data_IF_938851701810
#
_entry.id   IF_938851701810
#
_cell.length_a   1.000
_cell.length_b   1.000
_cell.length_c   1.000
_cell.angle_alpha   90.00
_cell.angle_beta   90.00
_cell.angle_gamma   90.00
#
_symmetry.space_group_name_H-M   'P 1'
#
loop_
_entity.id
_entity.type
_entity.pdbx_description
1 polymer ?
#
# COMPACT_ATOMS: atom_id res chain seq x y z
N UNK A 1 2.81 12.70 -7.99
CA UNK A 1 3.00 14.69 -8.44
C UNK A 1 3.38 15.00 -7.21
N UNK A 2 4.27 16.24 -7.83
CA UNK A 2 4.99 17.26 -6.69
C UNK A 2 4.28 18.11 -6.98
N UNK A 3 3.22 19.42 -6.10
CA UNK A 3 3.21 19.86 -5.85
C UNK A 3 4.44 21.08 -5.44
N UNK A 4 4.64 22.49 -5.16
CA UNK A 4 5.19 23.02 -5.34
C UNK A 4 4.96 24.12 -4.62
N UNK A 5 5.38 24.91 -3.52
CA UNK A 5 5.29 26.63 -3.01
C UNK A 5 4.22 26.76 -3.42
N UNK A 6 4.78 27.66 -4.74
CA UNK A 6 4.48 28.45 -5.49
C UNK A 6 3.19 28.63 -6.64
N UNK A 7 2.40 26.96 -6.10
CA UNK A 7 1.49 26.47 -7.18
C UNK A 7 1.48 26.02 -8.71
N UNK A 8 2.97 25.58 -8.40
CA UNK A 8 2.96 24.85 -10.02
C UNK A 8 3.57 23.51 -9.40
N UNK A 9 2.93 22.42 -10.20
CA UNK A 9 3.29 21.09 -10.11
C UNK A 9 4.04 20.27 -11.54
N UNK A 10 5.03 19.06 -10.65
CA UNK A 10 5.74 18.40 -11.53
C UNK A 10 5.31 17.07 -11.19
N UNK A 11 4.76 16.59 -13.33
CA UNK A 11 4.16 15.51 -13.20
C UNK A 11 5.31 14.52 -13.62
N UNK A 12 5.76 13.48 -13.59
CA UNK A 12 6.45 12.29 -14.11
C UNK A 12 5.67 11.17 -14.58
N UNK A 13 5.67 10.97 -16.09
CA UNK A 13 4.55 10.12 -16.42
C UNK A 13 5.16 8.94 -17.50
N UNK A 14 4.82 7.74 -17.28
CA UNK A 14 5.66 6.76 -18.12
C UNK A 14 4.65 5.51 -18.65
N UNK A 15 4.71 4.51 -19.63
CA UNK A 15 3.83 3.35 -19.42
C UNK A 15 4.08 2.82 -17.91
N UNK A 16 3.13 1.89 -18.04
CA UNK A 16 3.02 1.44 -16.33
C UNK A 16 3.64 0.18 -16.48
N UNK A 17 5.60 0.73 -16.59
CA UNK A 17 6.76 -0.41 -16.84
C UNK A 17 7.74 -0.42 -15.51
N UNK A 18 8.06 -1.40 -15.16
CA UNK A 18 8.22 -0.98 -13.51
C UNK A 18 10.01 -1.14 -13.72
N UNK A 19 10.38 -1.34 -14.75
CA UNK A 19 12.03 -1.01 -15.60
C UNK A 19 12.49 0.39 -15.53
N UNK A 20 11.63 1.20 -15.77
CA UNK A 20 11.51 2.65 -15.17
C UNK A 20 11.75 3.12 -14.28
N UNK A 21 11.27 3.00 -12.96
CA UNK A 21 10.99 3.20 -11.60
C UNK A 21 12.89 2.36 -11.17
N UNK A 22 13.08 1.36 -11.53
CA UNK A 22 14.13 0.41 -11.32
C UNK A 22 15.20 1.01 -11.72
N UNK A 23 15.69 1.42 -12.82
CA UNK A 23 16.69 2.16 -13.81
C UNK A 23 16.35 3.17 -13.37
N UNK A 24 15.46 4.17 -12.72
CA UNK A 24 16.18 5.53 -12.31
C UNK A 24 16.84 5.35 -11.17
N UNK A 25 16.27 4.15 -10.17
CA UNK A 25 17.37 4.04 -8.68
C UNK A 25 18.20 3.44 -8.99
N UNK A 26 19.05 2.82 -10.24
CA UNK A 26 20.10 1.93 -10.39
C UNK A 26 20.75 3.04 -11.03
N UNK A 27 20.57 3.68 -11.64
CA UNK A 27 21.87 4.88 -12.45
C UNK A 27 21.49 6.63 -11.60
N UNK A 28 20.99 6.69 -11.04
CA UNK A 28 20.69 8.28 -10.28
C UNK A 28 22.46 8.30 -9.73
N UNK A 29 22.75 9.81 -10.42
CA UNK A 29 21.62 10.89 -10.89
C UNK A 29 21.26 10.69 -12.30
N UNK A 30 22.28 9.77 -13.47
CA UNK A 30 22.00 9.43 -14.47
C UNK A 30 21.21 9.11 -15.16
N UNK A 31 21.01 8.28 -16.11
CA UNK A 31 19.65 7.69 -16.62
C UNK A 31 19.97 6.56 -17.44
N UNK A 32 19.89 5.64 -17.73
CA UNK A 32 19.95 4.32 -18.40
C UNK A 32 18.80 4.51 -20.25
N UNK A 33 19.69 4.35 -21.12
CA UNK A 33 18.66 4.26 -22.04
C UNK A 33 17.75 3.04 -22.42
N UNK A 34 17.03 3.06 -21.89
CA UNK A 34 15.61 2.27 -22.47
C UNK A 34 15.03 2.05 -23.33
N UNK A 35 15.20 3.03 -23.98
CA UNK A 35 14.41 2.93 -25.38
C UNK A 35 15.41 2.10 -25.80
N UNK A 36 16.35 2.27 -26.54
CA UNK A 36 17.11 1.44 -27.14
C UNK A 36 16.82 -0.34 -26.31
N UNK A 37 16.37 -0.76 -25.12
CA UNK A 37 15.81 -1.73 -24.67
C UNK A 37 14.89 -1.94 -24.82
N UNK A 38 13.90 -1.55 -25.94
CA UNK A 38 12.69 -1.65 -26.28
C UNK A 38 11.55 -0.99 -25.57
N UNK A 39 12.34 -0.15 -24.42
CA UNK A 39 10.88 0.49 -23.60
C UNK A 39 10.59 2.09 -24.75
N UNK A 40 9.84 2.18 -25.52
CA UNK A 40 9.36 2.81 -27.07
C UNK A 40 9.25 4.33 -26.18
N UNK A 41 9.54 5.40 -27.01
CA UNK A 41 8.98 6.34 -26.36
C UNK A 41 7.70 6.76 -26.10
N UNK A 42 7.03 7.27 -24.94
CA UNK A 42 5.85 8.19 -24.76
C UNK A 42 5.44 8.48 -26.01
N UNK A 43 4.02 8.65 -26.38
CA UNK A 43 3.02 9.30 -27.20
C UNK A 43 2.33 10.24 -26.25
N UNK A 44 2.41 11.52 -25.67
CA UNK A 44 1.08 11.98 -25.36
C UNK A 44 -0.35 12.27 -26.17
N UNK A 45 -0.16 12.06 -27.34
CA UNK A 45 -1.05 12.55 -28.09
C UNK A 45 -2.73 11.31 -28.18
N UNK A 46 -1.71 10.12 -27.77
CA UNK A 46 -2.48 8.49 -27.46
C UNK A 46 -2.90 8.45 -25.91
N UNK A 47 -3.24 9.59 -25.00
CA UNK A 47 -2.89 9.55 -23.73
C UNK A 47 -4.44 10.61 -23.00
N UNK A 48 -5.07 10.03 -22.58
CA UNK A 48 -6.30 10.52 -21.41
C UNK A 48 -6.24 10.48 -20.20
N UNK A 49 -6.05 11.55 -19.56
CA UNK A 49 -6.10 11.72 -18.21
C UNK A 49 -6.69 12.28 -17.72
N UNK A 50 -7.37 11.61 -16.99
CA UNK A 50 -8.67 11.84 -15.92
C UNK A 50 -8.48 11.49 -14.08
N UNK A 51 -8.65 12.83 -13.69
CA UNK A 51 -8.48 12.25 -11.91
C UNK A 51 -9.59 13.31 -11.42
N UNK A 52 -10.06 12.20 -10.44
CA UNK A 52 -10.77 12.28 -9.23
C UNK A 52 -10.87 11.96 -7.82
N UNK A 53 -11.31 12.15 -7.05
CA UNK A 53 -11.41 11.88 -5.69
C UNK A 53 -11.31 10.53 -5.24
N UNK A 54 -10.98 10.06 -4.99
CA UNK A 54 -10.82 8.71 -3.97
C UNK A 54 -12.42 8.66 -3.13
N UNK A 55 -13.76 7.75 -3.52
CA UNK A 55 -14.73 7.59 -2.47
C UNK A 55 -14.30 6.53 -1.42
N UNK A 56 -14.15 7.50 -0.46
CA UNK A 56 -13.72 6.52 1.09
C UNK A 56 -14.62 5.66 0.93
N UNK A 57 -16.36 5.48 0.49
CA UNK A 57 -16.90 4.47 1.01
C UNK A 57 -16.54 3.08 -0.11
N UNK A 58 -16.46 3.41 -0.90
CA UNK A 58 -15.72 2.51 -2.19
C UNK A 58 -14.19 2.06 -1.67
N UNK A 59 -13.33 3.20 -1.20
CA UNK A 59 -12.21 2.24 -1.03
C UNK A 59 -11.55 2.62 0.86
N UNK A 60 -12.53 1.42 1.87
CA UNK A 60 -12.38 2.02 2.98
C UNK A 60 -10.77 1.95 3.11
N UNK A 61 -9.94 0.83 3.04
CA UNK A 61 -8.36 0.73 3.24
C UNK A 61 -7.48 1.92 2.95
N UNK A 62 -8.21 2.93 2.26
CA UNK A 62 -7.47 4.11 2.10
C UNK A 62 -7.28 5.03 3.17
N UNK A 63 -8.55 5.21 4.14
CA UNK A 63 -8.98 5.70 5.41
C UNK A 63 -8.14 5.58 5.88
N UNK A 64 -8.12 3.85 6.26
CA UNK A 64 -7.39 3.19 7.08
C UNK A 64 -5.56 3.46 7.61
N UNK A 65 -5.32 3.54 6.09
CA UNK A 65 -3.93 3.21 5.27
C UNK A 65 -3.30 4.80 6.07
N UNK A 66 -4.22 5.76 5.66
CA UNK A 66 -3.79 7.56 6.03
C UNK A 66 -3.86 7.55 7.73
N UNK A 67 -4.88 6.95 8.02
CA UNK A 67 -5.16 6.55 9.73
C UNK A 67 -3.54 6.12 10.09
N UNK A 68 -3.36 5.36 9.87
CA UNK A 68 -2.35 4.16 10.50
C UNK A 68 -1.05 4.99 10.04
N UNK A 69 -0.81 6.18 8.95
CA UNK A 69 0.25 6.51 8.94
C UNK A 69 1.11 7.95 9.71
N UNK A 70 -0.41 8.26 9.39
CA UNK A 70 -0.60 9.78 11.17
C UNK A 70 -0.67 9.28 12.32
N UNK A 71 -0.88 8.25 12.69
CA UNK A 71 -0.55 7.39 13.94
C UNK A 71 0.88 7.24 13.99
N UNK A 72 1.21 6.77 13.14
CA UNK A 72 2.93 6.39 12.96
C UNK A 72 2.70 5.22 14.02
N UNK A 73 4.03 5.32 15.25
CA UNK A 73 4.45 4.23 15.44
C UNK A 73 4.37 2.64 15.23
N UNK A 74 3.59 1.67 15.94
CA UNK A 74 3.33 0.42 15.24
C UNK A 74 2.24 0.17 14.44
N UNK A 75 1.88 0.98 13.89
CA UNK A 75 0.34 0.93 12.97
C UNK A 75 0.95 0.97 12.02
N UNK A 76 1.74 1.20 10.79
CA UNK A 76 2.22 1.24 9.68
C UNK A 76 2.76 -0.66 9.37
N UNK A 77 3.33 -0.96 10.89
CA UNK A 77 4.17 -2.23 10.56
C UNK A 77 2.79 -3.65 10.81
N UNK A 78 1.95 -3.28 12.17
CA UNK A 78 0.75 -4.00 11.89
C UNK A 78 -0.23 -3.96 11.08
N UNK A 79 -0.34 -2.44 10.24
CA UNK A 79 -0.98 -2.65 8.95
C UNK A 79 -0.75 -3.22 7.70
N UNK A 80 0.66 -3.38 7.62
CA UNK A 80 1.03 -4.64 6.78
C UNK A 80 0.83 -6.03 7.08
N UNK A 81 1.42 -6.39 7.80
CA UNK A 81 0.71 -7.70 8.46
C UNK A 81 -0.58 -8.28 8.42
N UNK A 82 -1.71 -6.91 8.82
CA UNK A 82 -2.72 -7.64 8.84
C UNK A 82 -3.30 -7.33 7.03
N UNK A 83 -2.86 -6.63 6.12
CA UNK A 83 -3.26 -7.22 5.22
C UNK A 83 -2.67 -8.19 4.22
N UNK A 84 -1.72 -8.50 4.36
CA UNK A 84 -0.79 -9.68 4.12
C UNK A 84 -1.97 -10.79 4.34
N UNK A 85 -2.08 -10.73 5.84
CA UNK A 85 -3.08 -12.03 5.77
C UNK A 85 -4.51 -11.83 6.12
N UNK A 86 -5.06 -10.92 5.92
CA UNK A 86 -6.91 -10.48 5.43
C UNK A 86 -6.39 -10.94 3.69
N UNK A 87 -5.64 -10.21 3.00
CA UNK A 87 -5.72 -11.04 1.03
C UNK A 87 -5.28 -12.41 1.62
N UNK A 88 -4.34 -12.78 2.18
CA UNK A 88 -4.29 -14.02 1.51
C UNK A 88 -5.30 -15.10 2.00
N UNK A 89 -6.01 -14.74 3.44
CA UNK A 89 -7.81 -15.07 3.62
C UNK A 89 -8.83 -15.42 2.29
N UNK A 90 -8.45 -14.04 2.08
CA UNK A 90 -9.28 -13.94 0.24
C UNK A 90 -9.73 -14.82 -0.78
N UNK A 91 -8.36 -14.77 -0.83
CA UNK A 91 -7.89 -15.76 -2.01
C UNK A 91 -7.39 -16.76 -1.24
N UNK A 92 -7.53 -17.70 -0.52
CA UNK A 92 -7.91 -18.77 -0.05
C UNK A 92 -9.30 -19.20 0.05
N UNK A 93 -10.30 -18.03 -0.35
CA UNK A 93 -12.01 -18.45 0.07
C UNK A 93 -12.12 -18.31 1.29
N UNK A 94 -11.34 -17.88 2.31
CA UNK A 94 -12.03 -18.01 3.67
C UNK A 94 -12.74 -17.12 3.96
N UNK A 95 -12.52 -15.62 3.53
CA UNK A 95 -13.59 -14.67 3.62
C UNK A 95 -14.00 -13.97 2.29
N UNK A 96 -15.16 -13.28 2.69
CA UNK A 96 -15.41 -12.48 1.40
C UNK A 96 -14.14 -11.02 0.74
N UNK A 97 -13.77 -10.38 0.35
CA UNK A 97 -13.30 -9.68 -0.50
C UNK A 97 -13.92 -8.40 0.53
N UNK A 98 -15.16 -7.86 0.88
CA UNK A 98 -15.60 -6.90 2.02
C UNK A 98 -15.15 -7.05 3.34
N UNK A 99 -14.85 -8.49 3.88
CA UNK A 99 -14.32 -8.60 5.38
C UNK A 99 -12.80 -7.76 5.14
N UNK A 100 -11.79 -7.85 4.63
CA UNK A 100 -10.82 -7.25 4.45
C UNK A 100 -10.71 -5.86 5.40
N UNK A 101 -10.98 -5.15 4.62
CA UNK A 101 -11.31 -3.84 5.62
C UNK A 101 -11.62 -3.79 7.27
N UNK A 102 -12.53 -4.70 7.25
CA UNK A 102 -12.44 -4.76 8.56
C UNK A 102 -11.90 -5.32 9.75
N UNK A 103 -11.40 -6.49 8.92
CA UNK A 103 -10.07 -7.70 9.53
C UNK A 103 -9.10 -6.61 10.15
N UNK A 104 -8.72 -5.39 9.17
CA UNK A 104 -7.81 -4.89 9.14
C UNK A 104 -7.83 -3.44 10.50
N UNK A 105 -8.93 -3.34 10.09
CA UNK A 105 -9.19 -1.77 11.00
C UNK A 105 -9.45 -2.71 12.75
N UNK A 106 -10.33 -3.68 13.09
CA UNK A 106 -10.23 -4.84 13.89
C UNK A 106 -8.85 -5.03 14.87
N UNK A 107 -7.81 -5.46 13.98
CA UNK A 107 -6.53 -5.40 14.08
C UNK A 107 -5.44 -4.36 14.63
N UNK A 108 -6.16 -2.71 13.98
CA UNK A 108 -5.19 -2.00 14.87
C UNK A 108 -5.63 -1.47 15.99
N UNK A 109 -7.14 -1.91 15.93
CA UNK A 109 -7.71 -1.26 17.31
C UNK A 109 -7.34 -1.82 18.70
N UNK A 110 -6.44 -3.16 18.47
CA UNK A 110 -5.83 -3.61 19.37
C UNK A 110 -4.57 -2.86 20.49
N UNK A 111 -3.54 -2.42 19.67
CA UNK A 111 -2.52 -2.49 19.75
C UNK A 111 -1.96 -0.67 20.56
N UNK A 112 -1.23 -0.57 21.10
CA UNK A 112 -0.26 0.31 21.42
C UNK A 112 0.34 0.57 22.02
N UNK A 113 1.52 0.41 20.62
CA UNK A 113 2.73 0.26 21.45
C UNK A 113 3.15 1.65 20.51
N UNK A 114 4.42 2.16 21.05
CA UNK A 114 5.07 3.23 20.23
C UNK A 114 5.90 2.64 19.62
N UNK A 115 6.58 3.68 18.41
CA UNK A 115 7.83 3.31 17.35
C UNK A 115 8.27 2.22 17.66
N UNK A 116 9.11 1.32 16.64
CA UNK A 116 9.56 0.42 17.03
C UNK A 116 11.10 1.28 16.61
N UNK A 117 11.95 0.96 17.76
CA UNK A 117 13.49 0.95 18.05
C UNK A 117 14.30 0.09 17.40
N UNK A 118 13.95 -0.51 16.43
CA UNK A 118 14.61 -1.59 15.63
C UNK A 118 13.92 -1.80 14.43
N UNK A 119 14.99 -2.87 13.19
CA UNK A 119 14.04 -3.48 12.53
C UNK A 119 13.21 -4.37 12.66
N UNK A 120 14.71 -5.35 14.01
CA UNK A 120 13.70 -6.83 14.18
C UNK A 120 12.27 -6.39 15.16
N UNK A 121 12.19 -5.24 15.64
CA UNK A 121 11.17 -4.70 16.83
C UNK A 121 10.00 -4.27 15.60
N UNK A 122 10.42 -3.87 14.29
CA UNK A 122 9.13 -3.66 13.11
C UNK A 122 9.30 -4.71 12.55
N UNK A 123 9.72 -5.77 12.24
CA UNK A 123 9.33 -7.16 11.78
C UNK A 123 8.98 -7.59 13.05
N UNK A 124 9.05 -8.03 13.53
CA UNK A 124 8.46 -8.63 15.00
C UNK A 124 6.51 -7.79 15.09
N UNK A 125 6.68 -6.99 14.55
CA UNK A 125 4.84 -5.73 14.34
C UNK A 125 4.34 -6.23 13.29
N UNK A 126 5.31 -6.85 12.31
CA UNK A 126 4.20 -6.99 11.27
C UNK A 126 4.01 -8.33 11.53
N UNK A 127 4.87 -9.20 11.92
CA UNK A 127 4.05 -10.85 12.59
C UNK A 127 3.14 -10.84 13.46
N UNK A 128 3.36 -9.79 14.48
CA UNK A 128 1.98 -9.55 15.45
C UNK A 128 0.59 -9.04 15.00
N UNK A 129 0.85 -8.31 13.76
CA UNK A 129 -0.51 -7.92 12.91
C UNK A 129 -0.97 -9.21 12.08
N UNK A 130 -0.38 -10.01 11.40
CA UNK A 130 -0.58 -11.08 10.44
C UNK A 130 -1.06 -12.07 11.90
N UNK A 131 -0.55 -12.09 13.00
CA UNK A 131 -0.91 -13.33 13.36
C UNK A 131 -2.56 -13.03 14.57
N UNK A 132 -2.64 -11.59 14.62
CA UNK A 132 -3.95 -11.02 15.15
C UNK A 132 -4.81 -11.30 13.87
N UNK A 133 -4.79 -11.02 12.85
CA UNK A 133 -5.62 -11.07 11.38
C UNK A 133 -6.14 -11.79 11.19
N UNK A 134 -5.02 -13.25 11.05
CA UNK A 134 -5.58 -14.91 11.48
C UNK A 134 -6.93 -15.02 12.09
N UNK A 135 -6.30 -14.62 13.36
CA UNK A 135 -7.20 -14.85 14.12
C UNK A 135 -8.87 -14.47 13.87
N UNK A 136 -8.77 -13.55 13.55
CA UNK A 136 -10.13 -13.02 13.12
C UNK A 136 -10.81 -13.83 12.08
N UNK A 137 -9.93 -13.95 10.99
CA UNK A 137 -10.08 -14.39 9.54
C UNK A 137 -10.91 -16.02 9.86
N UNK A 138 -9.88 -16.69 10.99
CA UNK A 138 -10.62 -17.76 10.94
C UNK A 138 -12.09 -17.95 12.28
N UNK A 139 -12.35 -16.28 12.81
CA UNK A 139 -13.40 -16.32 13.29
C UNK A 139 -14.90 -16.30 11.84
N UNK A 140 -14.62 -15.64 11.28
CA UNK A 140 -15.18 -15.21 10.16
C UNK A 140 -15.62 -16.61 9.43
N UNK A 141 -14.48 -17.85 9.31
CA UNK A 141 -15.63 -18.78 9.04
C UNK A 141 -16.01 -19.39 9.46
N UNK A 142 -16.47 -19.29 11.07
CA UNK A 142 -16.99 -19.90 12.27
C UNK A 142 -18.43 -19.54 12.66
N UNK A 143 -18.13 -18.42 12.19
CA UNK A 143 -19.30 -17.68 12.59
C UNK A 143 -19.92 -17.35 11.94
N UNK A 144 -20.21 -17.46 10.66
CA UNK A 144 -20.90 -16.91 9.56
C UNK A 144 -21.71 -18.35 8.59
#
# INVERSE_FOLDING_TARGET
MVLFFDGTMKMLVSPPDMRLPAAAALAWPDRLDLVSSGLGFIDPEKWDLSFREIDGSLFPCFGIACRAGEMGGAYPSLLVGADEAAVSAFLEGMIPFTAIPKIIEETLSGSRSGPPASLDEAVSLVGEGEAAAWRLCKNWRNGN
#
